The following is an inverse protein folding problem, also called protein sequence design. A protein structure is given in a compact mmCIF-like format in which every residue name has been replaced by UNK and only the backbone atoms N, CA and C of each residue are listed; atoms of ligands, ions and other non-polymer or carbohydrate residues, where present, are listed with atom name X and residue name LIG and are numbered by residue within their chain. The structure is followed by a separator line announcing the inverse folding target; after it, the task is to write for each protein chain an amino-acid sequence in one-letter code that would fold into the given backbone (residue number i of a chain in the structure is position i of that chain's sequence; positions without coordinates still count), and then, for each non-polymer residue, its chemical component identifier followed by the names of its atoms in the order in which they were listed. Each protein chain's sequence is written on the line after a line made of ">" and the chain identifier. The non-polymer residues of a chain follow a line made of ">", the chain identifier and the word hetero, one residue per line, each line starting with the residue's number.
data_IF_878430833481
#
_entry.id   IF_878430833481
#
_cell.length_a   1.000
_cell.length_b   1.000
_cell.length_c   1.000
_cell.angle_alpha   90.00
_cell.angle_beta   90.00
_cell.angle_gamma   90.00
#
_symmetry.space_group_name_H-M   'P 1'
#
loop_
_entity.id
_entity.type
_entity.pdbx_description
1 polymer ?
#
# COMPACT_ATOMS: atom_id res chain seq x y z
N UNK A 1 9.30 25.43 36.17
CA UNK A 1 10.32 24.23 35.98
C UNK A 1 10.11 23.16 36.57
N UNK A 2 9.50 22.11 35.83
CA UNK A 2 8.42 20.66 36.14
C UNK A 2 9.30 20.42 35.19
N UNK A 3 10.30 18.97 35.88
CA UNK A 3 11.19 18.00 35.48
C UNK A 3 9.72 16.42 34.47
N UNK A 4 10.59 17.26 33.13
CA UNK A 4 10.20 16.02 32.08
C UNK A 4 11.19 14.47 32.38
N UNK A 5 10.37 13.76 32.86
CA UNK A 5 10.83 12.21 32.86
C UNK A 5 10.27 11.69 31.49
N UNK A 6 11.18 11.22 30.67
CA UNK A 6 10.93 10.25 29.36
C UNK A 6 10.19 9.52 30.06
N UNK A 7 9.27 9.04 29.19
CA UNK A 7 8.11 7.45 29.47
C UNK A 7 9.64 6.39 28.83
N UNK A 8 9.44 5.47 30.02
CA UNK A 8 10.04 3.89 29.29
C UNK A 8 9.97 3.71 28.06
N UNK A 9 11.05 3.41 27.34
CA UNK A 9 11.06 2.71 25.74
C UNK A 9 10.41 1.21 25.88
N UNK A 10 9.02 1.30 25.25
CA UNK A 10 8.33 -0.10 24.88
C UNK A 10 8.88 -0.59 23.82
N UNK A 11 9.57 -1.51 24.30
CA UNK A 11 9.97 -2.72 22.83
C UNK A 11 8.35 -2.97 22.22
N UNK A 12 8.65 -2.58 20.90
CA UNK A 12 7.41 -3.32 20.47
C UNK A 12 8.17 -4.93 19.81
N UNK A 13 7.51 -5.63 20.21
CA UNK A 13 7.77 -7.20 19.87
C UNK A 13 7.05 -7.52 18.85
N UNK A 14 7.81 -7.22 17.23
CA UNK A 14 7.16 -8.22 16.38
C UNK A 14 7.34 -9.76 16.55
N UNK A 15 6.29 -9.96 16.06
CA UNK A 15 6.21 -11.47 16.23
C UNK A 15 7.00 -12.34 15.17
N UNK A 16 7.54 -13.47 14.95
CA UNK A 16 8.53 -13.92 14.00
C UNK A 16 7.77 -14.23 12.72
N UNK A 17 8.35 -13.75 11.64
CA UNK A 17 7.76 -14.18 10.46
C UNK A 17 9.24 -14.40 9.74
N UNK A 18 9.54 -14.88 8.58
CA UNK A 18 11.06 -15.16 8.03
C UNK A 18 11.25 -14.47 7.36
N UNK A 19 12.48 -13.82 7.29
CA UNK A 19 13.17 -13.37 6.74
C UNK A 19 14.47 -13.65 5.58
N UNK A 20 14.05 -13.08 4.42
CA UNK A 20 14.74 -13.49 3.67
C UNK A 20 15.98 -12.79 3.19
N UNK A 21 17.13 -13.83 3.04
CA UNK A 21 18.95 -13.22 2.76
C UNK A 21 19.05 -12.65 1.22
N UNK A 22 19.73 -11.48 1.25
CA UNK A 22 20.34 -10.41 -0.27
C UNK A 22 21.89 -10.85 -0.45
N UNK A 23 22.34 -11.00 -1.37
CA UNK A 23 23.35 -9.82 -2.15
C UNK A 23 23.93 -9.35 -3.41
N UNK A 24 25.00 -8.82 -3.74
CA UNK A 24 24.95 -7.23 -4.81
C UNK A 24 25.52 -7.28 -5.66
N UNK A 25 24.93 -6.78 -6.80
CA UNK A 25 25.79 -6.24 -7.79
C UNK A 25 24.67 -5.14 -9.07
N UNK A 26 25.37 -3.96 -9.23
CA UNK A 26 24.51 -2.30 -10.28
C UNK A 26 23.19 -2.30 -9.84
N UNK A 27 23.21 -0.66 -8.86
CA UNK A 27 22.20 0.02 -8.67
C UNK A 27 20.56 -0.76 -8.13
N UNK A 28 20.91 -1.87 -7.82
CA UNK A 28 20.54 -3.09 -6.66
C UNK A 28 20.46 -2.28 -5.28
N UNK A 29 19.65 -1.28 -4.67
CA UNK A 29 19.78 -1.07 -3.26
C UNK A 29 20.20 -2.34 -2.34
N UNK A 30 21.49 -2.40 -1.62
CA UNK A 30 21.88 -3.26 -0.99
C UNK A 30 20.92 -3.25 0.30
N UNK A 31 20.02 -4.05 -0.08
CA UNK A 31 19.59 -4.64 0.89
C UNK A 31 20.68 -5.63 2.15
N UNK A 32 21.17 -4.99 3.00
CA UNK A 32 21.79 -5.57 4.31
C UNK A 32 20.78 -6.41 4.99
N UNK A 33 19.90 -7.55 4.57
CA UNK A 33 19.59 -8.01 5.44
C UNK A 33 20.23 -9.63 5.28
N UNK A 34 21.08 -9.73 6.59
CA UNK A 34 21.81 -10.42 7.04
C UNK A 34 21.40 -12.00 7.03
N UNK A 35 22.08 -12.85 6.90
CA UNK A 35 21.44 -14.13 7.03
C UNK A 35 21.07 -15.27 8.28
N UNK A 36 20.04 -15.60 8.28
CA UNK A 36 19.34 -16.32 9.44
C UNK A 36 20.08 -17.44 9.65
N UNK A 37 20.62 -18.11 8.55
CA UNK A 37 20.89 -19.75 8.77
C UNK A 37 22.62 -20.40 8.28
N UNK A 38 23.64 -18.84 7.64
CA UNK A 38 24.81 -19.24 7.42
C UNK A 38 25.25 -18.17 8.43
N UNK A 39 25.77 -19.08 9.49
CA UNK A 39 26.75 -18.24 10.38
C UNK A 39 28.05 -17.82 10.18
N UNK A 40 28.11 -16.88 9.32
CA UNK A 40 29.44 -16.07 9.74
C UNK A 40 29.00 -14.42 8.43
N UNK A 41 27.91 -13.73 8.75
CA UNK A 41 29.08 -12.69 9.37
C UNK A 41 28.31 -12.18 10.32
N UNK A 42 28.55 -11.88 11.61
CA UNK A 42 28.27 -11.89 13.36
C UNK A 42 27.80 -10.07 13.39
N UNK A 43 26.66 -9.84 12.95
CA UNK A 43 25.65 -8.87 13.42
C UNK A 43 24.46 -9.95 14.01
N UNK A 44 24.06 -10.04 15.27
CA UNK A 44 22.81 -10.81 16.34
C UNK A 44 21.39 -10.26 15.45
N UNK A 45 20.74 -11.11 15.63
CA UNK A 45 19.47 -10.29 15.31
C UNK A 45 18.96 -9.57 16.10
N UNK A 46 19.32 -9.28 17.35
CA UNK A 46 19.32 -7.85 17.95
C UNK A 46 19.81 -6.72 17.29
N UNK A 47 21.01 -6.73 16.72
CA UNK A 47 21.22 -6.03 15.77
C UNK A 47 20.84 -5.20 14.35
N UNK A 48 20.04 -6.38 13.95
CA UNK A 48 19.32 -6.54 12.56
C UNK A 48 18.29 -5.56 13.30
N UNK A 49 17.45 -6.17 14.63
CA UNK A 49 16.40 -5.17 14.87
C UNK A 49 16.48 -3.87 14.96
N UNK A 50 18.03 -3.79 16.01
CA UNK A 50 18.41 -2.33 15.98
C UNK A 50 18.74 -1.30 14.78
N UNK A 51 19.31 -1.99 13.55
CA UNK A 51 19.36 -1.46 12.35
C UNK A 51 17.55 -1.15 11.75
N UNK A 52 17.11 -1.92 11.73
CA UNK A 52 15.45 -1.67 11.45
C UNK A 52 14.91 -0.54 12.18
N UNK A 53 14.96 -0.29 13.24
CA UNK A 53 14.26 0.19 14.23
C UNK A 53 15.12 1.69 14.27
N UNK A 54 16.61 1.71 13.81
CA UNK A 54 17.21 3.00 14.02
C UNK A 54 17.49 3.92 12.93
N UNK A 55 17.03 4.91 13.14
CA UNK A 55 16.46 6.73 12.52
C UNK A 55 17.88 7.49 12.89
N UNK A 56 18.70 6.97 12.31
CA UNK A 56 20.31 8.68 12.41
C UNK A 56 19.79 10.23 12.56
N UNK A 57 20.22 10.48 13.19
CA UNK A 57 19.65 11.91 13.46
C UNK A 57 19.79 13.29 12.56
N UNK A 58 20.83 12.58 11.43
CA UNK A 58 20.70 13.82 9.89
C UNK A 58 19.83 13.77 9.09
N UNK A 59 18.66 12.23 9.55
CA UNK A 59 17.17 12.03 8.78
C UNK A 59 16.45 13.08 9.26
N UNK A 60 16.44 13.39 10.29
CA UNK A 60 15.94 14.49 11.65
C UNK A 60 15.69 15.72 11.41
N UNK A 61 16.57 16.24 10.60
CA UNK A 61 16.77 17.46 10.16
C UNK A 61 16.07 18.27 9.10
N UNK A 62 15.75 19.37 9.25
CA UNK A 62 14.78 20.19 8.55
C UNK A 62 15.18 20.96 7.17
N UNK A 63 16.18 20.42 6.66
CA UNK A 63 16.98 20.83 5.47
C UNK A 63 17.58 19.34 4.58
N UNK A 64 17.94 19.41 3.43
CA UNK A 64 18.24 18.48 2.35
C UNK A 64 19.75 18.12 3.21
N UNK A 65 20.19 16.81 3.05
CA UNK A 65 21.53 16.34 3.50
C UNK A 65 22.66 16.59 2.14
N UNK A 66 23.52 16.95 2.38
CA UNK A 66 24.50 16.57 1.42
C UNK A 66 24.56 15.15 0.84
N UNK A 67 25.43 14.97 -0.26
CA UNK A 67 25.79 13.77 -0.14
C UNK A 67 26.65 12.91 0.90
N UNK A 68 27.41 13.71 0.92
CA UNK A 68 28.42 13.07 1.95
C UNK A 68 27.76 12.93 3.36
N UNK A 69 26.65 13.62 3.47
CA UNK A 69 26.00 13.43 4.91
C UNK A 69 24.95 11.94 4.82
N UNK A 70 24.79 11.62 3.67
CA UNK A 70 23.62 10.46 3.14
C UNK A 70 24.67 9.00 3.32
N UNK A 71 25.81 9.26 2.52
CA UNK A 71 27.01 8.41 2.88
C UNK A 71 27.41 8.21 4.08
N UNK A 72 27.83 9.10 5.11
CA UNK A 72 27.77 8.75 6.19
C UNK A 72 27.01 8.06 7.34
N UNK A 73 25.38 7.84 7.15
CA UNK A 73 24.55 7.46 7.69
C UNK A 73 24.35 5.91 7.12
N UNK A 74 24.54 5.58 6.09
CA UNK A 74 24.73 4.48 5.30
C UNK A 74 22.96 4.70 4.84
N UNK A 75 22.73 5.52 4.13
CA UNK A 75 21.71 6.08 3.60
C UNK A 75 21.19 6.35 2.00
N UNK A 76 20.70 5.83 1.51
CA UNK A 76 20.70 5.87 -0.45
C UNK A 76 19.11 6.88 -0.64
N UNK A 77 19.75 7.98 -1.11
CA UNK A 77 18.36 8.82 -1.62
C UNK A 77 17.91 8.61 -3.04
N UNK A 78 16.68 7.96 -2.92
CA UNK A 78 15.72 7.59 -4.17
C UNK A 78 15.64 8.82 -5.26
N UNK A 79 16.29 8.63 -6.35
CA UNK A 79 16.25 9.77 -7.70
C UNK A 79 15.14 9.28 -8.78
N UNK A 80 14.59 10.04 -9.35
CA UNK A 80 13.24 9.61 -10.11
C UNK A 80 13.53 8.76 -11.41
N UNK A 81 15.07 7.97 -11.87
CA UNK A 81 15.26 7.30 -12.83
C UNK A 81 15.52 6.05 -12.48
N UNK A 82 15.12 5.46 -11.32
CA UNK A 82 15.13 4.63 -11.05
C UNK A 82 14.39 3.81 -9.94
N UNK A 83 14.37 2.16 -10.12
CA UNK A 83 13.15 1.48 -9.46
C UNK A 83 14.49 0.81 -8.64
N UNK A 84 14.14 0.30 -7.00
CA UNK A 84 14.77 -0.41 -6.42
C UNK A 84 13.92 -1.99 -6.20
N UNK A 85 14.86 -2.89 -5.78
CA UNK A 85 14.89 -4.16 -5.80
C UNK A 85 15.53 -4.73 -5.28
N UNK A 86 14.54 -5.99 -4.43
CA UNK A 86 15.79 -6.99 -3.97
C UNK A 86 16.04 -8.27 -4.35
N UNK A 87 17.07 -8.57 -4.16
CA UNK A 87 18.14 -9.81 -4.44
C UNK A 87 18.02 -10.75 -3.72
N UNK A 88 17.08 -12.05 -3.47
CA UNK A 88 16.94 -13.09 -2.74
C UNK A 88 18.70 -13.56 -2.80
N UNK A 89 19.11 -14.34 -1.73
CA UNK A 89 20.34 -14.89 -1.46
C UNK A 89 19.50 -16.45 -1.16
N UNK A 90 19.83 -17.22 -2.24
CA UNK A 90 19.44 -18.38 -2.43
C UNK A 90 19.97 -19.57 -1.20
N UNK A 91 19.57 -19.84 -0.64
CA UNK A 91 20.89 -20.80 0.44
C UNK A 91 21.32 -21.90 -0.43
N UNK A 92 22.38 -21.60 -0.73
CA UNK A 92 23.36 -23.33 -1.29
C UNK A 92 23.21 -23.75 -0.44
N UNK A 93 22.60 -25.13 -0.72
CA UNK A 93 22.93 -26.34 0.76
C UNK A 93 24.35 -26.35 0.71
N UNK A 94 24.49 -26.35 1.92
CA UNK A 94 26.04 -26.77 2.69
C UNK A 94 26.47 -28.05 1.81
N UNK A 95 26.80 -27.90 1.07
CA UNK A 95 27.73 -29.18 -0.15
C UNK A 95 28.05 -29.01 -1.07
N UNK A 96 27.58 -27.95 -1.75
CA UNK A 96 27.89 -28.05 -3.36
C UNK A 96 28.51 -26.51 -3.95
N UNK A 97 29.71 -26.34 -2.87
CA UNK A 97 30.14 -24.57 -2.86
C UNK A 97 31.30 -24.71 -3.93
N UNK A 98 31.49 -25.44 -4.45
CA UNK A 98 32.92 -25.02 -5.25
C UNK A 98 32.47 -24.57 -6.44
N UNK A 99 31.68 -24.50 -6.97
CA UNK A 99 31.15 -23.27 -8.49
C UNK A 99 30.16 -23.05 -8.93
N UNK A 100 29.31 -22.50 -7.55
CA UNK A 100 28.05 -21.81 -7.83
C UNK A 100 28.09 -20.59 -7.97
N UNK A 101 28.95 -20.24 -8.95
CA UNK A 101 28.83 -19.04 -10.07
C UNK A 101 27.07 -18.31 -9.95
N UNK A 102 26.41 -18.19 -8.98
CA UNK A 102 24.36 -17.62 -9.44
C UNK A 102 25.24 -16.96 -10.38
N UNK A 103 24.52 -17.16 -11.73
CA UNK A 103 24.60 -16.17 -12.96
C UNK A 103 23.48 -14.75 -12.10
N UNK A 104 23.61 -13.70 -11.84
CA UNK A 104 22.09 -12.95 -11.85
C UNK A 104 21.69 -12.46 -12.84
N UNK A 105 20.47 -13.41 -13.01
CA UNK A 105 19.42 -13.18 -14.15
C UNK A 105 18.48 -12.36 -13.58
N UNK A 106 18.06 -11.06 -14.20
CA UNK A 106 16.92 -10.55 -14.16
C UNK A 106 15.61 -11.02 -13.24
N UNK A 107 15.31 -12.48 -13.90
CA UNK A 107 14.61 -13.26 -12.90
C UNK A 107 14.83 -13.71 -11.37
N UNK A 108 15.52 -13.08 -11.26
CA UNK A 108 16.03 -13.39 -9.41
C UNK A 108 16.13 -12.06 -8.29
N UNK A 109 15.33 -10.56 -9.21
CA UNK A 109 14.97 -9.84 -8.83
C UNK A 109 13.61 -9.37 -8.23
N UNK A 110 13.35 -8.97 -6.88
CA UNK A 110 12.18 -8.62 -6.47
C UNK A 110 11.94 -7.23 -6.37
N UNK A 111 10.95 -6.70 -7.15
CA UNK A 111 10.18 -5.29 -7.00
C UNK A 111 10.50 -4.68 -5.67
N UNK A 112 10.82 -3.45 -5.16
CA UNK A 112 10.38 -3.18 -4.24
C UNK A 112 10.01 -1.91 -3.38
N UNK A 113 11.18 -0.63 -4.50
CA UNK A 113 10.46 0.94 -4.59
C UNK A 113 10.36 1.02 -5.79
N UNK A 114 10.10 2.56 -5.69
CA UNK A 114 10.33 3.46 -6.78
C UNK A 114 9.73 5.21 -6.30
N UNK A 115 10.86 6.03 -6.38
CA UNK A 115 10.12 7.58 -6.15
C UNK A 115 10.07 8.04 -7.67
N UNK A 116 9.31 9.04 -7.49
CA UNK A 116 8.67 10.13 -8.35
C UNK A 116 8.65 11.70 -8.14
N UNK A 117 9.80 12.08 -8.81
CA UNK A 117 10.00 13.61 -7.62
C UNK A 117 8.48 14.32 -8.85
N UNK A 118 8.70 15.61 -8.51
CA UNK A 118 7.51 15.89 -9.07
C UNK A 118 7.62 17.00 -10.62
N UNK A 119 8.99 16.65 -11.03
CA UNK A 119 9.39 16.60 -12.24
C UNK A 119 8.61 15.39 -13.04
N UNK A 120 9.31 14.12 -12.56
CA UNK A 120 8.58 13.05 -12.85
C UNK A 120 6.82 13.02 -13.10
N UNK A 121 6.25 13.91 -12.14
CA UNK A 121 4.86 13.49 -11.74
C UNK A 121 4.23 14.09 -12.75
N UNK A 122 5.18 15.34 -13.15
CA UNK A 122 4.40 16.00 -14.10
C UNK A 122 4.72 15.76 -15.77
N UNK A 123 5.74 15.56 -15.51
CA UNK A 123 5.87 14.77 -17.05
C UNK A 123 5.04 13.44 -17.61
N UNK A 124 4.57 13.17 -16.13
CA UNK A 124 2.67 12.17 -16.31
C UNK A 124 1.64 12.44 -16.60
N UNK A 125 1.60 14.20 -16.78
CA UNK A 125 0.98 14.68 -16.76
C UNK A 125 -0.44 14.54 -15.40
N UNK A 126 0.05 14.28 -14.26
CA UNK A 126 -0.36 14.04 -13.08
C UNK A 126 -1.00 14.88 -12.05
N UNK A 127 0.02 16.12 -12.80
CA UNK A 127 0.10 17.67 -11.63
C UNK A 127 -1.71 17.91 -12.14
N UNK A 128 -2.59 17.55 -12.73
CA UNK A 128 -3.88 18.86 -12.64
C UNK A 128 -4.72 17.74 -11.59
N UNK A 129 -4.81 16.22 -11.75
CA UNK A 129 -5.38 15.44 -10.62
C UNK A 129 -4.76 15.48 -9.46
N UNK A 130 -3.77 15.11 -9.79
CA UNK A 130 -2.66 16.06 -7.82
C UNK A 130 -3.57 17.16 -7.29
N UNK A 131 -3.51 18.13 -8.05
CA UNK A 131 -3.93 19.59 -7.61
C UNK A 131 -5.61 19.73 -7.37
N UNK A 132 -6.19 18.57 -7.97
CA UNK A 132 -7.79 19.00 -7.72
C UNK A 132 -7.63 18.52 -6.41
N UNK A 133 -6.96 17.09 -5.89
CA UNK A 133 -6.98 16.57 -4.88
C UNK A 133 -6.70 17.38 -3.46
N UNK A 134 -5.91 18.29 -4.28
CA UNK A 134 -4.52 19.16 -2.74
C UNK A 134 -5.85 19.74 -2.45
N UNK A 135 -6.85 20.43 -3.28
CA UNK A 135 -7.94 21.73 -3.30
C UNK A 135 -9.13 20.85 -2.40
N UNK A 136 -9.80 19.76 -2.87
CA UNK A 136 -10.58 19.24 -2.04
C UNK A 136 -10.08 19.32 -0.89
N UNK A 137 -8.98 18.62 -0.58
CA UNK A 137 -8.72 18.05 1.30
C UNK A 137 -8.09 19.06 1.82
N UNK A 138 -7.45 20.71 1.01
CA UNK A 138 -7.73 21.83 1.87
C UNK A 138 -8.74 22.82 1.93
N UNK A 139 -10.17 22.20 1.32
CA UNK A 139 -11.13 23.24 1.65
C UNK A 139 -11.61 23.43 3.07
N UNK A 140 -12.18 24.32 3.50
CA UNK A 140 -12.52 25.03 4.58
C UNK A 140 -13.41 24.05 4.94
N UNK A 141 -13.08 23.05 6.23
CA UNK A 141 -14.23 22.16 6.86
C UNK A 141 -14.55 20.92 6.22
N UNK A 142 -13.53 20.16 4.92
CA UNK A 142 -13.54 19.54 4.57
C UNK A 142 -12.63 18.17 6.03
N UNK A 143 -12.04 18.43 6.87
CA UNK A 143 -11.07 17.74 7.40
C UNK A 143 -12.28 17.92 8.88
N UNK A 144 -13.42 18.99 9.47
CA UNK A 144 -13.78 18.93 9.99
C UNK A 144 -15.25 17.58 9.74
N UNK A 145 -15.79 17.81 8.81
CA UNK A 145 -16.27 16.21 7.92
C UNK A 145 -16.13 15.21 8.25
N UNK A 146 -14.98 15.10 7.67
CA UNK A 146 -13.92 13.61 7.67
C UNK A 146 -14.01 13.59 9.13
N UNK A 147 -13.59 13.84 10.14
CA UNK A 147 -13.58 13.99 11.40
C UNK A 147 -15.32 13.58 12.40
N UNK A 148 -16.11 14.35 11.68
CA UNK A 148 -16.94 14.02 11.77
C UNK A 148 -17.82 12.76 11.50
N UNK A 149 -17.69 12.43 10.19
CA UNK A 149 -17.87 10.88 10.18
C UNK A 149 -17.08 9.96 10.79
N UNK A 150 -15.68 9.70 10.96
CA UNK A 150 -15.27 8.77 11.18
C UNK A 150 -15.69 8.81 13.10
N UNK A 151 -15.74 9.79 13.70
CA UNK A 151 -16.32 9.66 14.75
C UNK A 151 -14.84 9.97 16.13
N UNK A 152 -15.30 10.72 16.73
CA UNK A 152 -14.15 10.84 18.54
C UNK A 152 -13.48 9.88 18.24
N UNK A 153 -13.82 9.02 18.67
CA UNK A 153 -12.79 7.73 19.40
C UNK A 153 -12.11 6.98 17.98
N UNK A 154 -12.73 7.35 16.91
CA UNK A 154 -11.21 6.86 15.84
C UNK A 154 -10.43 8.08 15.83
N UNK A 155 -10.38 9.06 15.83
CA UNK A 155 -9.49 10.18 15.80
C UNK A 155 -8.78 10.22 17.19
N UNK A 156 -9.46 10.07 18.14
CA UNK A 156 -8.16 9.69 18.88
C UNK A 156 -7.39 8.56 19.70
N UNK A 157 -7.73 7.56 18.54
CA UNK A 157 -6.57 6.16 18.45
C UNK A 157 -5.96 6.26 17.73
N UNK A 158 -6.43 7.08 16.16
CA UNK A 158 -5.65 7.17 14.85
C UNK A 158 -5.11 8.30 14.29
N UNK A 159 -5.72 9.22 14.78
CA UNK A 159 -5.13 10.71 14.84
C UNK A 159 -6.05 10.96 13.38
N UNK A 160 -5.36 12.31 12.41
CA UNK A 160 -6.10 12.62 11.31
C UNK A 160 -6.37 11.81 9.93
N UNK A 161 -6.56 10.66 10.09
CA UNK A 161 -6.38 9.39 9.22
C UNK A 161 -7.63 9.03 8.64
N UNK A 162 -8.13 9.10 7.29
CA UNK A 162 -9.25 9.06 6.80
C UNK A 162 -8.95 7.72 5.83
N UNK A 163 -9.95 6.58 6.02
CA UNK A 163 -10.43 5.66 4.63
C UNK A 163 -11.72 6.23 3.73
N UNK A 164 -11.06 6.65 2.30
CA UNK A 164 -11.74 7.07 1.53
C UNK A 164 -12.52 5.36 0.78
N UNK A 165 -11.67 4.42 0.87
CA UNK A 165 -12.47 2.88 0.48
C UNK A 165 -13.14 2.24 1.09
N UNK A 166 -13.21 1.23 0.80
CA UNK A 166 -13.73 0.22 1.94
C UNK A 166 -12.35 0.10 2.91
N UNK A 167 -13.46 -0.70 3.90
CA UNK A 167 -12.46 -0.68 5.66
C UNK A 167 -12.72 -1.76 5.87
N UNK A 168 -11.99 -2.15 7.03
CA UNK A 168 -11.89 -3.29 7.75
C UNK A 168 -11.89 -2.79 9.19
N UNK A 169 -13.60 -3.10 9.59
CA UNK A 169 -13.45 -2.83 11.26
C UNK A 169 -13.07 -3.62 12.37
N UNK A 170 -11.94 -2.71 13.11
CA UNK A 170 -11.22 -3.68 13.66
C UNK A 170 -11.38 -4.73 14.27
N UNK A 171 -12.79 -4.37 15.39
CA UNK A 171 -13.70 -5.43 16.26
C UNK A 171 -14.33 -6.47 15.89
N UNK A 172 -14.83 -6.61 14.85
CA UNK A 172 -15.47 -7.40 14.05
C UNK A 172 -15.00 -8.31 12.91
N UNK A 173 -14.20 -7.27 12.18
CA UNK A 173 -12.74 -7.69 11.48
C UNK A 173 -14.06 -7.91 9.90
N UNK A 174 -15.01 -7.28 10.32
CA UNK A 174 -16.13 -7.22 9.07
C UNK A 174 -15.65 -6.12 7.90
N UNK A 175 -15.70 -6.43 6.67
CA UNK A 175 -15.47 -5.57 6.08
C UNK A 175 -16.60 -4.43 5.49
N UNK A 176 -16.59 -3.54 5.15
CA UNK A 176 -17.93 -2.38 5.23
C UNK A 176 -17.21 -1.30 4.24
N UNK A 177 -17.83 -0.21 3.76
CA UNK A 177 -17.86 0.94 2.91
C UNK A 177 -17.36 1.92 4.32
N UNK A 178 -16.17 2.64 3.76
CA UNK A 178 -15.94 3.04 4.84
C UNK A 178 -16.69 4.32 5.23
N UNK A 179 -16.44 5.12 6.59
CA UNK A 179 -17.36 6.16 7.23
C UNK A 179 -17.29 7.25 6.34
N UNK A 180 -16.34 7.46 5.37
CA UNK A 180 -15.87 8.75 4.93
C UNK A 180 -16.65 8.47 3.62
N UNK A 181 -16.20 7.85 2.85
CA UNK A 181 -17.14 7.14 1.79
C UNK A 181 -18.54 7.27 1.90
N UNK A 182 -19.20 6.51 2.55
CA UNK A 182 -20.93 7.10 3.06
C UNK A 182 -21.46 8.00 3.13
N UNK A 183 -20.48 9.17 3.14
CA UNK A 183 -21.15 10.62 3.19
C UNK A 183 -22.22 10.97 1.54
N UNK A 184 -21.24 10.08 0.76
CA UNK A 184 -22.39 10.39 -0.12
C UNK A 184 -21.44 11.21 -1.42
N UNK A 185 -20.51 11.66 -1.07
CA UNK A 185 -20.36 13.44 -1.85
C UNK A 185 -19.63 12.61 -3.22
N UNK A 186 -20.21 12.67 -4.50
CA UNK A 186 -19.93 12.44 -5.77
C UNK A 186 -18.26 12.84 -5.84
N UNK A 187 -17.66 13.57 -5.85
CA UNK A 187 -16.47 14.57 -6.10
C UNK A 187 -15.34 13.48 -5.74
N UNK A 188 -16.06 12.65 -4.09
CA UNK A 188 -14.98 11.39 -3.89
C UNK A 188 -15.15 10.37 -4.73
N UNK A 189 -15.70 10.02 -5.71
CA UNK A 189 -15.78 9.04 -6.23
C UNK A 189 -15.10 9.46 -7.94
N UNK A 190 -15.29 10.76 -8.29
CA UNK A 190 -14.14 10.74 -9.13
C UNK A 190 -12.99 10.93 -8.96
N UNK A 191 -12.50 11.48 -7.85
CA UNK A 191 -11.19 11.34 -6.86
C UNK A 191 -10.83 9.88 -6.43
N UNK A 192 -11.50 9.07 -6.13
CA UNK A 192 -11.41 7.59 -6.29
C UNK A 192 -10.26 7.14 -7.41
N UNK A 193 -11.02 7.29 -8.54
CA UNK A 193 -11.38 6.78 -9.63
C UNK A 193 -9.96 7.10 -10.44
N UNK A 194 -9.72 8.41 -10.05
CA UNK A 194 -8.42 8.93 -10.90
C UNK A 194 -7.21 8.89 -10.10
N UNK A 195 -7.46 8.67 -8.48
CA UNK A 195 -6.28 8.14 -7.76
C UNK A 195 -5.68 6.82 -8.03
N UNK A 196 -6.83 5.91 -8.65
CA UNK A 196 -6.40 4.77 -8.19
C UNK A 196 -5.99 4.12 -9.90
N UNK A 197 -6.52 4.88 -10.91
CA UNK A 197 -6.13 4.94 -11.99
C UNK A 197 -4.65 5.13 -12.29
N UNK A 198 -4.10 6.46 -11.54
CA UNK A 198 -2.66 7.52 -11.46
C UNK A 198 -1.65 6.35 -10.63
N UNK A 199 -2.25 5.48 -9.90
CA UNK A 199 -1.82 4.77 -8.62
C UNK A 199 -1.26 3.18 -9.66
N UNK A 200 -1.84 2.82 -10.52
CA UNK A 200 -2.24 2.03 -11.34
C UNK A 200 -1.14 2.19 -12.40
N UNK A 201 -0.89 2.97 -12.85
CA UNK A 201 0.26 3.66 -14.37
C UNK A 201 1.40 4.05 -13.48
N UNK A 202 1.49 4.30 -12.41
CA UNK A 202 3.00 4.17 -11.35
C UNK A 202 3.40 3.33 -11.42
N UNK A 203 2.68 2.87 -10.79
CA UNK A 203 3.04 0.86 -10.46
C UNK A 203 3.54 0.05 -12.07
N UNK A 204 2.50 -0.05 -13.09
CA UNK A 204 3.52 -0.16 -14.40
C UNK A 204 4.68 0.30 -14.86
N UNK A 205 4.56 1.31 -14.79
CA UNK A 205 5.95 1.99 -14.82
C UNK A 205 7.27 1.84 -14.06
N UNK A 206 6.51 1.79 -12.65
CA UNK A 206 7.78 1.35 -11.46
C UNK A 206 8.37 0.02 -11.98
N UNK A 207 7.86 -0.80 -12.25
CA UNK A 207 8.07 -2.42 -12.81
C UNK A 207 7.42 -2.77 -13.54
N UNK A 208 7.65 -2.37 -14.82
CA UNK A 208 6.77 -3.02 -16.14
C UNK A 208 6.73 -4.69 -16.17
N UNK A 209 5.88 -5.11 -16.66
CA UNK A 209 5.59 -6.84 -16.54
C UNK A 209 5.59 -7.71 -15.51
N UNK A 210 5.24 -6.67 -14.17
CA UNK A 210 5.34 -7.19 -12.97
C UNK A 210 4.18 -7.77 -12.29
N UNK A 211 3.54 -7.80 -13.53
CA UNK A 211 1.61 -8.29 -13.58
C UNK A 211 1.84 -9.77 -14.03
N UNK A 212 2.54 -10.30 -12.15
CA UNK A 212 2.49 -11.55 -12.74
C UNK A 212 1.28 -12.46 -12.91
N UNK A 213 0.90 -13.50 -13.89
CA UNK A 213 -0.07 -14.62 -13.55
C UNK A 213 -0.68 -14.53 -12.03
N UNK A 214 0.15 -14.81 -11.12
CA UNK A 214 0.00 -14.89 -9.88
C UNK A 214 -0.81 -13.71 -9.43
N UNK A 215 -0.01 -12.87 -9.06
CA UNK A 215 -1.23 -11.82 -8.46
C UNK A 215 -2.73 -11.86 -9.53
N UNK A 216 -2.66 -11.65 -10.71
CA UNK A 216 -4.03 -11.98 -11.19
C UNK A 216 -4.91 -13.17 -11.34
N UNK A 217 -4.39 -14.10 -11.08
CA UNK A 217 -5.09 -15.53 -10.41
C UNK A 217 -5.62 -14.97 -8.76
N UNK A 218 -4.31 -14.80 -8.25
CA UNK A 218 -5.12 -14.79 -6.92
C UNK A 218 -6.20 -13.37 -6.64
N UNK A 219 -5.99 -12.45 -6.99
CA UNK A 219 -7.64 -11.25 -7.56
C UNK A 219 -8.46 -12.17 -7.76
N UNK A 220 -8.36 -13.03 -9.27
CA UNK A 220 -9.84 -13.74 -9.39
C UNK A 220 -10.30 -14.69 -8.56
N UNK A 221 -9.49 -15.63 -8.12
CA UNK A 221 -9.48 -16.79 -7.35
C UNK A 221 -10.03 -15.90 -6.14
N UNK A 222 -9.28 -15.19 -5.26
CA UNK A 222 -9.65 -15.03 -4.12
C UNK A 222 -11.26 -13.91 -4.25
N UNK A 223 -11.95 -13.43 -5.46
CA UNK A 223 -12.67 -12.75 -5.67
C UNK A 223 -12.32 -11.33 -5.22
N UNK A 224 -10.97 -11.02 -5.22
CA UNK A 224 -10.41 -9.64 -4.20
C UNK A 224 -11.46 -8.44 -4.51
N UNK A 225 -11.54 -8.04 -3.67
CA UNK A 225 -11.89 -6.24 -3.52
C UNK A 225 -11.19 -5.57 -4.56
N UNK A 226 -11.73 -5.07 -4.98
CA UNK A 226 -10.77 -3.87 -5.93
C UNK A 226 -11.55 -2.66 -5.98
N UNK A 227 -11.56 -1.14 -5.82
CA UNK A 227 -12.07 -0.21 -6.04
C UNK A 227 -11.27 0.98 -7.16
N UNK A 228 -12.36 2.02 -7.17
CA UNK A 228 -12.61 2.70 -8.35
C UNK A 228 -12.18 2.68 -10.10
N UNK A 229 -11.42 2.21 -10.07
CA UNK A 229 -10.41 2.23 -11.62
C UNK A 229 -10.80 0.48 -12.18
N UNK A 230 -11.78 0.34 -13.45
CA UNK A 230 -11.70 -0.84 -13.80
C UNK A 230 -10.30 -2.11 -13.79
N UNK A 231 -9.29 -1.37 -14.10
CA UNK A 231 -7.83 -2.32 -14.50
C UNK A 231 -7.16 -2.56 -12.93
N UNK A 232 -8.00 -1.71 -12.00
CA UNK A 232 -7.03 -2.27 -10.56
C UNK A 232 -7.43 -3.58 -10.62
N UNK A 233 -6.32 -4.15 -10.13
CA UNK A 233 -6.31 -5.87 -9.23
C UNK A 233 -5.39 -5.81 -8.62
N UNK A 234 -4.75 -4.32 -8.03
CA UNK A 234 -3.85 -4.29 -6.63
C UNK A 234 -4.48 -3.65 -4.98
N UNK A 235 -5.12 -2.30 -5.50
CA UNK A 235 -5.44 -1.69 -4.39
C UNK A 235 -6.79 -1.95 -3.70
N UNK A 236 -6.85 -1.87 -2.48
CA UNK A 236 -8.06 -2.31 -1.87
C UNK A 236 -8.77 -1.12 -1.40
N UNK A 237 -8.03 -0.04 -0.72
CA UNK A 237 -8.41 1.23 -0.19
C UNK A 237 -7.70 2.19 -0.73
N UNK A 238 -8.20 3.61 0.32
CA UNK A 238 -7.07 4.77 -0.17
C UNK A 238 -7.14 5.30 1.79
N UNK A 239 -6.09 5.70 2.01
CA UNK A 239 -5.56 6.23 3.30
C UNK A 239 -5.29 7.68 2.90
N UNK A 240 -6.09 8.98 3.67
CA UNK A 240 -5.45 10.04 3.68
C UNK A 240 -5.05 10.50 5.07
N UNK A 241 -3.72 11.18 5.05
CA UNK A 241 -3.03 11.75 5.76
C UNK A 241 -3.31 13.22 5.82
N UNK A 242 -3.60 14.03 7.20
CA UNK A 242 -4.06 15.49 7.07
C UNK A 242 -2.90 15.87 8.73
N UNK A 243 -2.18 16.57 8.00
CA UNK A 243 -2.05 17.19 9.19
C UNK A 243 -1.58 18.71 9.20
N UNK A 244 -1.47 19.14 10.22
CA UNK A 244 -1.36 20.90 10.71
C UNK A 244 0.09 20.50 10.42
N UNK A 245 0.69 21.62 9.92
CA UNK A 245 2.15 22.22 9.85
C UNK A 245 3.04 22.43 11.26
N UNK A 246 2.43 22.57 12.05
CA UNK A 246 2.80 22.59 13.27
C UNK A 246 2.79 21.70 15.13
N UNK A 247 2.28 20.67 14.34
CA UNK A 247 2.19 19.62 14.82
C UNK A 247 3.07 18.58 14.69
N UNK A 248 3.47 17.58 15.70
CA UNK A 248 4.29 17.01 15.54
C UNK A 248 3.92 15.82 14.75
N UNK A 249 4.09 14.67 13.97
CA UNK A 249 3.47 13.69 12.87
C UNK A 249 2.92 13.00 13.97
N UNK A 250 3.70 12.04 15.09
CA UNK A 250 3.15 11.35 15.99
C UNK A 250 2.48 12.04 17.02
N UNK A 251 2.49 12.83 17.08
CA UNK A 251 0.77 13.39 17.66
C UNK A 251 -0.39 13.76 16.52
N UNK A 252 -0.50 13.95 15.85
CA UNK A 252 -1.01 14.11 14.59
C UNK A 252 -1.86 13.02 14.14
N UNK A 253 -0.44 11.78 13.91
CA UNK A 253 -1.46 10.97 12.80
C UNK A 253 -1.53 9.40 13.94
N UNK A 254 -0.64 9.80 15.41
CA UNK A 254 -0.80 8.24 16.22
C UNK A 254 0.49 7.76 15.58
N UNK A 255 0.32 5.87 15.71
CA UNK A 255 0.81 5.48 15.40
C UNK A 255 1.30 5.41 13.90
N UNK A 256 0.62 5.67 12.85
CA UNK A 256 1.11 6.30 11.63
C UNK A 256 1.88 7.07 11.05
N UNK A 257 2.11 8.18 12.70
CA UNK A 257 3.08 9.20 12.29
C UNK A 257 4.56 8.75 12.92
N UNK A 258 4.54 7.01 13.63
CA UNK A 258 6.02 7.00 14.31
C UNK A 258 6.23 5.61 12.99
N UNK A 259 7.61 4.43 13.66
CA UNK A 259 8.32 4.20 12.74
C UNK A 259 7.20 2.50 13.07
N UNK A 260 6.56 1.96 11.98
CA UNK A 260 5.71 0.77 11.88
C UNK A 260 5.89 0.12 10.50
N UNK A 261 5.13 -0.85 10.77
CA UNK A 261 5.07 -2.01 9.44
C UNK A 261 3.08 -1.77 9.14
N UNK A 262 3.40 -1.83 7.61
CA UNK A 262 1.69 -2.00 7.66
C UNK A 262 1.42 -3.30 7.77
N UNK A 263 1.21 -4.01 8.54
CA UNK A 263 1.01 -5.47 8.80
C UNK A 263 0.35 -6.36 7.86
N UNK A 264 -0.77 -5.67 7.48
CA UNK A 264 -2.24 -5.92 6.93
C UNK A 264 -2.28 -5.77 5.67
N UNK A 265 -0.89 -5.21 5.00
CA UNK A 265 -0.55 -5.35 3.37
C UNK A 265 0.07 -6.65 2.99
N UNK A 266 -0.37 -7.27 1.67
CA UNK A 266 -0.01 -8.05 0.89
C UNK A 266 1.58 -8.03 1.05
N UNK A 267 2.59 -8.95 1.18
CA UNK A 267 3.81 -8.81 1.15
C UNK A 267 4.41 -8.95 -0.63
N UNK A 268 3.84 -9.24 -1.10
CA UNK A 268 3.64 -9.36 -2.69
C UNK A 268 2.98 -8.06 -3.42
N UNK A 269 2.33 -6.67 -2.51
CA UNK A 269 1.68 -6.18 -3.62
C UNK A 269 2.57 -4.29 -3.08
N UNK A 270 2.06 -3.50 -3.52
CA UNK A 270 2.54 -2.47 -3.46
C UNK A 270 1.22 -1.43 -2.88
N UNK A 271 2.18 -0.57 -2.18
CA UNK A 271 1.53 0.80 -1.81
C UNK A 271 1.85 1.55 -2.71
N UNK A 272 1.19 2.73 -2.96
CA UNK A 272 1.19 3.99 -4.07
C UNK A 272 1.03 5.05 -2.32
N UNK A 273 1.98 6.19 -2.52
CA UNK A 273 1.93 7.50 -1.78
C UNK A 273 1.98 8.18 -2.39
N UNK A 274 0.92 9.15 -2.10
CA UNK A 274 0.95 10.76 -3.19
C UNK A 274 1.24 11.65 -2.37
N UNK A 275 2.31 12.61 -2.51
CA UNK A 275 2.19 14.00 -1.59
C UNK A 275 1.77 15.01 -2.35
N UNK A 276 0.71 15.58 -1.97
CA UNK A 276 -0.58 16.50 -2.18
C UNK A 276 -0.30 17.75 -0.85
N UNK A 277 1.11 17.95 0.12
CA UNK A 277 0.60 18.98 0.53
C UNK A 277 0.36 20.19 0.29
N UNK A 278 0.38 21.10 1.00
CA UNK A 278 0.45 22.52 0.65
C UNK A 278 1.03 23.48 1.78
N UNK A 279 2.69 23.52 1.31
CA UNK A 279 3.47 24.20 2.38
C UNK A 279 3.97 25.40 2.19
N UNK A 280 4.30 26.26 3.09
CA UNK A 280 4.72 27.89 2.73
C UNK A 280 6.25 27.36 2.19
N UNK A 281 6.43 28.72 1.29
CA UNK A 281 8.01 28.58 0.74
C UNK A 281 9.31 28.57 1.77
N UNK A 282 9.42 28.86 2.85
CA UNK A 282 10.37 28.32 4.29
C UNK A 282 9.83 27.20 5.27
N UNK A 283 9.56 26.23 4.30
CA UNK A 283 9.19 24.83 5.00
C UNK A 283 10.25 23.45 4.00
N UNK A 284 10.45 23.17 4.44
CA UNK A 284 10.89 21.40 4.32
C UNK A 284 9.96 20.73 4.61
N UNK A 285 9.86 20.26 3.65
CA UNK A 285 8.59 18.99 3.01
C UNK A 285 8.77 17.94 3.56
N UNK A 286 10.01 17.64 4.26
CA UNK A 286 10.14 16.02 4.99
C UNK A 286 10.38 15.11 4.42
N UNK A 287 10.90 14.21 5.33
CA UNK A 287 11.19 12.59 4.15
C UNK A 287 10.59 11.45 4.44
N UNK A 288 10.33 10.84 3.62
CA UNK A 288 10.19 9.22 3.99
C UNK A 288 11.46 8.31 4.03
N UNK A 289 11.44 7.54 4.92
CA UNK A 289 12.27 6.47 4.86
C UNK A 289 12.00 4.73 5.17
N UNK A 290 12.57 3.96 4.60
CA UNK A 290 12.20 2.77 4.09
C UNK A 290 13.30 2.18 5.15
N UNK A 291 13.58 1.36 6.41
CA UNK A 291 14.90 1.35 7.13
C UNK A 291 15.63 1.24 7.12
N UNK A 292 14.97 -0.46 6.95
CA UNK A 292 15.82 -1.88 6.50
C UNK A 292 16.57 -1.74 5.27
N UNK A 293 15.78 -1.61 4.21
CA UNK A 293 16.54 -0.98 2.75
C UNK A 293 17.49 0.42 3.00
N UNK A 294 17.60 1.20 4.05
CA UNK A 294 18.43 2.24 3.81
C UNK A 294 18.02 3.48 2.64
N UNK A 295 16.87 3.60 2.37
CA UNK A 295 16.41 4.08 1.17
C UNK A 295 15.37 5.38 2.10
N UNK A 296 15.76 6.55 1.44
CA UNK A 296 15.17 7.80 1.88
C UNK A 296 14.35 8.52 0.39
N UNK A 297 13.30 9.03 0.60
CA UNK A 297 12.73 9.97 -0.71
C UNK A 297 12.58 11.56 -0.14
N UNK A 298 12.56 12.38 -0.67
CA UNK A 298 11.64 13.51 0.02
C UNK A 298 9.82 13.95 -0.10
N UNK A 299 9.64 14.44 0.83
CA UNK A 299 7.76 13.72 0.89
C UNK A 299 7.38 15.32 -0.01
N UNK A 300 8.10 15.88 -0.88
CA UNK A 300 7.54 17.08 -0.86
C UNK A 300 6.06 17.27 -2.39
N UNK A 301 5.59 18.23 -2.48
CA UNK A 301 4.20 18.43 -3.38
C UNK A 301 4.48 17.96 -4.56
N UNK A 302 3.37 17.16 -4.80
CA UNK A 302 3.36 16.79 -5.92
C UNK A 302 4.51 15.44 -6.25
N UNK A 303 4.88 14.65 -5.27
CA UNK A 303 5.87 13.74 -5.35
C UNK A 303 4.66 12.35 -5.07
N UNK A 304 5.58 11.42 -5.55
CA UNK A 304 5.14 9.83 -5.28
C UNK A 304 5.69 9.17 -5.03
N UNK A 305 5.67 7.89 -4.36
CA UNK A 305 6.49 6.86 -3.74
C UNK A 305 5.21 5.54 -4.39
N UNK A 306 6.06 4.67 -4.80
CA UNK A 306 5.66 2.57 -4.47
C UNK A 306 6.76 2.11 -4.23
N UNK A 307 6.08 1.61 -3.16
CA UNK A 307 6.39 1.02 -2.65
C UNK A 307 5.98 -0.53 -1.70
N UNK A 308 6.72 -1.39 -1.13
CA UNK A 308 6.16 -2.79 -0.26
C UNK A 308 6.31 -1.85 1.46
N UNK A 309 4.99 -1.70 1.98
CA UNK A 309 4.78 -1.42 3.32
C UNK A 309 4.91 -1.74 4.75
N UNK A 310 4.87 -3.53 3.78
CA UNK A 310 4.89 -4.47 4.75
C UNK A 310 6.84 -4.54 5.58
N UNK A 311 7.62 -3.60 4.80
CA UNK A 311 8.91 -3.28 5.81
C UNK A 311 8.56 -2.23 6.80
N UNK A 312 9.61 -2.00 7.88
CA UNK A 312 9.75 -0.68 8.80
C UNK A 312 10.22 0.85 8.08
N UNK A 313 8.89 1.50 8.17
CA UNK A 313 9.58 2.82 7.41
C UNK A 313 8.44 3.89 8.31
N UNK A 314 9.37 5.03 7.53
CA UNK A 314 8.77 6.45 8.83
C UNK A 314 8.19 7.69 7.93
N UNK A 315 7.53 8.88 8.28
CA UNK A 315 8.11 9.97 7.37
C UNK A 315 8.93 10.79 8.83
N UNK A 316 9.63 11.55 8.62
CA UNK A 316 10.75 11.94 8.72
C UNK A 316 10.56 13.57 8.77
N UNK A 317 10.63 14.41 9.98
CA UNK A 317 11.30 15.58 9.87
C UNK A 317 10.23 16.17 9.12
N UNK A 318 10.49 17.75 8.07
CA UNK A 318 8.89 18.34 7.95
C UNK A 318 8.71 19.61 8.76
N UNK A 319 9.39 20.96 8.48
CA UNK A 319 9.14 21.88 9.52
C UNK A 319 9.79 23.20 8.67
N UNK A 320 9.82 23.95 9.35
CA UNK A 320 10.12 25.54 9.28
C UNK A 320 12.11 25.14 8.80
N UNK A 321 12.52 25.61 8.08
CA UNK A 321 13.94 25.51 7.91
C UNK A 321 14.90 26.16 9.27
N UNK A 322 15.74 26.05 9.41
CA UNK A 322 16.95 26.56 10.49
C UNK A 322 16.66 27.98 10.31
N UNK A 323 16.74 28.57 11.59
CA UNK A 323 16.77 30.23 10.86
C UNK A 323 18.24 30.96 10.65
N UNK A 324 18.96 30.45 10.19
CA UNK A 324 20.70 30.79 10.30
C UNK A 324 20.73 30.24 8.82
N UNK A 325 19.79 29.26 7.88
CA UNK A 325 19.63 28.79 6.46
C UNK A 325 19.70 30.09 5.63
N UNK A 326 20.48 30.16 4.75
CA UNK A 326 20.17 30.82 3.87
C UNK A 326 19.38 30.89 2.72
N UNK A 327 18.19 31.74 2.18
CA UNK A 327 17.18 31.51 1.16
C UNK A 327 17.77 31.19 0.06
N UNK A 328 19.04 31.25 -0.87
CA UNK A 328 19.77 30.43 -1.44
C UNK A 328 20.43 29.19 -1.52
N UNK A 329 20.49 28.64 0.01
CA UNK A 329 21.25 27.87 0.36
C UNK A 329 21.07 26.40 -0.47
N UNK A 330 21.78 25.33 -1.11
CA UNK A 330 21.24 24.14 -1.82
C UNK A 330 21.00 23.17 -0.68
N UNK A 331 20.69 23.48 0.38
CA UNK A 331 20.24 22.44 1.10
C UNK A 331 18.99 23.00 1.61
N UNK A 332 18.39 24.19 0.63
CA UNK A 332 16.35 24.06 0.86
C UNK A 332 15.92 23.01 -0.26
N UNK A 333 15.01 22.46 -0.48
CA UNK A 333 14.46 22.17 -1.55
C UNK A 333 13.43 22.92 -2.36
N UNK A 334 13.47 23.28 -3.32
CA UNK A 334 13.36 24.48 -4.67
C UNK A 334 12.61 23.51 -5.59
N UNK A 335 11.83 23.15 -5.69
CA UNK A 335 10.80 22.53 -7.34
C UNK A 335 11.41 22.46 -8.16
N UNK A 336 11.89 22.01 -8.84
CA UNK A 336 12.35 22.49 -10.41
C UNK A 336 11.20 22.62 -11.21
N UNK A 337 10.33 22.74 -11.31
CA UNK A 337 8.73 22.53 -11.78
C UNK A 337 7.94 23.70 -11.26
N UNK A 338 7.05 24.36 -11.83
CA UNK A 338 5.91 25.12 -11.44
C UNK A 338 5.13 23.95 -10.72
N UNK A 339 4.68 24.22 -9.33
CA UNK A 339 3.95 23.50 -8.68
C UNK A 339 2.44 23.87 -9.20
N UNK A 340 1.47 23.73 -9.67
CA UNK A 340 0.33 24.24 -9.16
C UNK A 340 -0.07 25.24 -8.13
N UNK A 341 -1.06 26.12 -8.34
CA UNK A 341 -1.17 26.44 -7.05
C UNK A 341 -2.23 26.32 -6.58
N UNK A 342 -2.88 26.92 -5.48
CA UNK A 342 -4.19 26.65 -5.17
C UNK A 342 -5.05 27.83 -5.46
N UNK A 343 -6.81 27.59 -5.94
CA UNK A 343 -7.65 28.57 -6.33
C UNK A 343 -7.17 29.74 -5.48
N UNK A 344 -7.29 30.91 -5.92
CA UNK A 344 -7.14 32.41 -4.68
C UNK A 344 -8.65 31.91 -4.00
N UNK A 345 -10.02 32.08 -4.61
CA UNK A 345 -11.11 32.01 -4.32
C UNK A 345 -11.67 30.70 -2.82
N UNK A 346 -10.48 29.79 -2.89
CA UNK A 346 -10.42 29.16 -1.28
C UNK A 346 -9.36 29.98 -0.30
N UNK A 347 -9.49 31.31 -0.40
CA UNK A 347 -8.25 31.98 0.52
C UNK A 347 -9.16 33.49 0.84
N UNK A 348 -10.80 33.15 0.79
CA UNK A 348 -11.67 34.16 1.35
C UNK A 348 -11.45 34.68 2.90
N UNK A 349 -10.36 34.08 3.59
CA UNK A 349 -9.79 34.55 4.96
C UNK A 349 -9.32 36.12 4.52
N UNK A 350 -9.63 37.05 5.25
CA UNK A 350 -8.47 37.97 5.60
C UNK A 350 -7.39 37.21 4.79
N UNK A 351 -6.31 38.22 3.98
CA UNK A 351 -5.22 38.56 3.81
C UNK A 351 -4.29 37.33 4.53
N UNK A 352 -4.05 36.49 4.10
CA UNK A 352 -2.68 36.12 4.08
C UNK A 352 -2.77 34.07 5.34
N UNK A 353 -3.70 33.92 5.41
CA UNK A 353 -3.66 32.64 6.25
C UNK A 353 -4.15 31.11 4.75
N UNK A 354 -3.29 31.19 4.18
CA UNK A 354 -3.44 29.74 3.26
C UNK A 354 -3.41 28.47 4.50
N UNK A 355 -3.91 27.98 3.80
CA UNK A 355 -4.16 26.58 5.29
C UNK A 355 -3.52 25.46 4.74
N UNK A 356 -2.21 25.62 5.34
CA UNK A 356 -1.23 25.27 4.82
C UNK A 356 -1.08 23.88 5.86
N UNK A 357 -1.03 22.68 5.20
CA UNK A 357 -1.40 21.25 5.63
C UNK A 357 -0.08 20.15 4.69
N UNK A 358 0.14 19.32 5.49
CA UNK A 358 0.70 18.14 5.00
C UNK A 358 0.05 17.01 4.66
N UNK A 359 -0.23 16.95 3.96
CA UNK A 359 -1.23 15.76 2.96
C UNK A 359 -0.55 15.07 2.37
N UNK A 360 -0.73 13.83 2.67
CA UNK A 360 -0.47 12.44 1.98
C UNK A 360 -1.84 11.54 1.76
N UNK A 361 -1.94 11.07 0.49
CA UNK A 361 -2.56 10.04 0.11
C UNK A 361 -2.31 8.59 -0.21
N UNK A 362 -2.95 7.16 0.04
CA UNK A 362 -1.65 6.33 0.13
C UNK A 362 -3.07 5.35 -0.65
N UNK A 363 -2.92 5.05 -1.40
CA UNK A 363 -3.87 4.11 -2.05
C UNK A 363 -2.83 1.99 -1.71
N UNK A 364 -3.43 1.74 -1.42
CA UNK A 364 -3.10 0.31 -0.34
C UNK A 364 -3.76 -0.85 -1.35
N UNK A 365 -2.69 -2.01 -0.89
CA UNK A 365 -3.33 -3.33 -1.01
C UNK A 365 -3.77 -4.22 0.81
N UNK A 366 -4.67 -4.02 1.24
CA UNK A 366 -5.11 -4.95 2.26
C UNK A 366 -5.57 -6.10 2.35
N UNK A 367 -4.93 -7.39 2.58
CA UNK A 367 -4.44 -8.48 2.24
C UNK A 367 -6.02 -8.87 3.06
N UNK A 368 -6.67 -8.37 3.96
CA UNK A 368 -8.02 -8.60 4.28
C UNK A 368 -9.46 -8.72 3.55
N UNK A 369 -8.65 -7.49 2.50
CA UNK A 369 -9.29 -7.58 1.58
C UNK A 369 -9.27 -8.16 -0.01
N UNK A 370 -8.44 -8.39 0.01
CA UNK A 370 -7.39 -9.76 -1.22
C UNK A 370 -8.28 -10.64 -0.77
N UNK A 371 -8.00 -11.47 0.83
CA UNK A 371 -7.85 -12.91 1.24
C UNK A 371 -9.25 -12.53 2.18
N UNK A 372 -10.21 -12.23 1.56
CA UNK A 372 -11.40 -11.81 2.75
C UNK A 372 -12.19 -12.94 2.99
N UNK A 373 -12.58 -13.59 4.27
CA UNK A 373 -13.28 -14.60 3.95
C UNK A 373 -15.16 -14.11 3.90
N UNK A 374 -16.13 -14.57 3.31
CA UNK A 374 -17.30 -14.33 2.85
C UNK A 374 -18.25 -13.91 3.28
N UNK A 375 -18.11 -14.40 4.82
CA UNK A 375 -19.14 -13.93 5.90
C UNK A 375 -18.68 -12.80 6.57
N UNK A 376 -17.79 -12.13 6.05
CA UNK A 376 -17.05 -10.81 6.67
C UNK A 376 -17.72 -9.34 6.20
N UNK A 377 -18.27 -10.08 4.75
CA UNK A 377 -18.46 -8.81 3.70
C UNK A 377 -19.79 -8.11 4.52
N UNK A 378 -20.17 -6.69 4.95
CA UNK A 378 -21.16 -6.15 4.92
C UNK A 378 -21.98 -6.15 3.95
N UNK A 379 -22.99 -5.85 4.75
CA UNK A 379 -24.34 -5.69 3.07
C UNK A 379 -23.97 -4.00 2.40
N UNK A 380 -23.44 -3.04 3.70
CA UNK A 380 -22.96 -1.76 3.15
C UNK A 380 -21.82 -1.64 1.39
N UNK A 381 -21.38 -2.70 1.61
CA UNK A 381 -20.06 -3.81 0.40
C UNK A 381 -21.34 -3.80 -1.24
N UNK A 382 -22.20 -4.43 -1.13
CA UNK A 382 -23.17 -4.43 -1.84
C UNK A 382 -24.41 -3.74 -2.30
N UNK A 383 -24.42 -2.39 -0.85
CA UNK A 383 -25.66 -1.40 -1.32
C UNK A 383 -25.19 -0.60 -2.53
N UNK A 384 -26.38 0.76 -3.40
CA UNK A 384 -25.87 1.42 -4.18
C UNK A 384 -24.98 2.48 -3.68
N UNK A 385 -24.59 2.47 -2.31
CA UNK A 385 -23.90 3.69 -1.85
C UNK A 385 -22.60 3.29 -2.03
N UNK A 386 -21.66 2.00 -2.11
CA UNK A 386 -21.18 1.47 -2.50
C UNK A 386 -20.28 1.74 -3.86
N UNK A 387 -21.15 2.32 -4.58
CA UNK A 387 -20.99 2.35 -6.26
C UNK A 387 -19.74 3.82 -6.07
N UNK A 388 -20.08 4.71 -5.10
CA UNK A 388 -18.82 5.41 -5.38
C UNK A 388 -17.34 5.03 -4.95
N UNK A 389 -17.59 3.81 -4.56
CA UNK A 389 -15.99 3.22 -3.82
C UNK A 389 -15.44 2.24 -5.17
N UNK A 390 -16.63 1.87 -5.41
CA UNK A 390 -16.48 0.54 -6.65
C UNK A 390 -15.80 1.23 -8.15
N UNK A 391 -16.30 2.72 -8.24
CA UNK A 391 -16.14 4.20 -9.55
C UNK A 391 -17.18 3.88 -10.29
N UNK A 392 -17.67 2.28 -10.72
CA UNK A 392 -18.27 2.25 -11.71
C UNK A 392 -19.39 0.57 -11.24
N UNK A 393 -20.56 0.80 -11.85
CA UNK A 393 -21.46 -0.51 -11.89
C UNK A 393 -21.09 -1.76 -12.39
N UNK A 394 -19.90 -1.50 -13.62
CA UNK A 394 -18.97 -2.46 -14.22
C UNK A 394 -18.11 -3.48 -13.11
N UNK A 395 -17.87 -2.64 -12.09
CA UNK A 395 -16.53 -3.05 -11.29
C UNK A 395 -17.73 -3.86 -9.69
N UNK A 396 -18.68 -3.24 -9.63
CA UNK A 396 -19.60 -3.32 -8.68
C UNK A 396 -20.46 -4.79 -9.12
N UNK A 397 -21.14 -4.97 -10.34
CA UNK A 397 -21.07 -6.50 -10.80
C UNK A 397 -19.89 -7.30 -11.36
N UNK A 398 -18.80 -7.07 -11.35
CA UNK A 398 -17.73 -8.02 -11.67
C UNK A 398 -17.15 -8.37 -10.36
N UNK A 399 -17.13 -7.75 -9.35
CA UNK A 399 -17.19 -8.12 -7.97
C UNK A 399 -18.20 -9.41 -7.64
N UNK A 400 -19.62 -8.86 -7.58
CA UNK A 400 -20.55 -9.63 -7.39
C UNK A 400 -20.70 -11.00 -7.94
N UNK A 401 -20.23 -10.97 -9.45
CA UNK A 401 -20.39 -12.16 -10.90
C UNK A 401 -19.08 -12.90 -9.21
N UNK A 402 -17.86 -12.55 -8.99
CA UNK A 402 -16.19 -13.68 -8.56
C UNK A 402 -16.46 -13.79 -7.01
N UNK A 403 -17.41 -13.32 -6.49
CA UNK A 403 -17.80 -13.25 -5.21
C UNK A 403 -18.87 -14.67 -5.00
N UNK A 404 -19.86 -14.33 -6.11
CA UNK A 404 -20.71 -15.20 -5.82
C UNK A 404 -20.31 -16.90 -6.08
N UNK A 405 -19.27 -17.16 -7.34
CA UNK A 405 -18.79 -17.86 -7.85
C UNK A 405 -17.69 -18.40 -6.63
N UNK A 406 -17.18 -17.64 -5.87
CA UNK A 406 -16.42 -18.11 -4.60
C UNK A 406 -16.97 -18.06 -3.65
N UNK A 407 -18.30 -18.41 -3.23
CA UNK A 407 -19.11 -18.76 -2.32
C UNK A 407 -19.66 -19.70 -2.53
N UNK A 408 -19.79 -20.32 -3.98
CA UNK A 408 -20.23 -21.54 -4.24
C UNK A 408 -18.80 -22.52 -4.36
N UNK A 409 -18.00 -22.07 -4.23
CA UNK A 409 -16.38 -23.44 -4.49
C UNK A 409 -16.57 -23.77 -3.05
N UNK A 410 -16.62 -22.05 -2.34
CA UNK A 410 -15.93 -22.45 -1.09
C UNK A 410 -17.58 -23.63 0.11
N UNK A 411 -18.27 -23.50 -0.55
CA UNK A 411 -19.91 -24.20 0.09
C UNK A 411 -19.61 -25.74 -0.95
N UNK A 412 -19.44 -25.82 -1.50
CA UNK A 412 -18.98 -27.04 -2.60
C UNK A 412 -17.63 -28.19 -2.00
N UNK A 413 -16.50 -27.36 -1.56
CA UNK A 413 -15.48 -27.92 -0.27
C UNK A 413 -15.93 -28.29 0.56
N UNK A 414 -16.74 -27.65 1.21
CA UNK A 414 -17.39 -27.60 2.45
C UNK A 414 -18.35 -28.98 2.61
N UNK A 415 -19.35 -29.59 1.18
CA UNK A 415 -19.82 -30.62 1.17
C UNK A 415 -19.02 -31.83 0.73
N UNK A 416 -17.78 -31.84 -0.02
CA UNK A 416 -16.78 -32.40 -0.13
C UNK A 416 -16.19 -33.31 1.16
N UNK A 417 -15.98 -32.22 1.76
CA UNK A 417 -14.94 -32.42 3.59
C UNK A 417 -16.40 -33.17 4.27
N UNK A 418 -17.43 -33.30 4.08
CA UNK A 418 -18.35 -33.20 4.86
C UNK A 418 -18.55 -35.30 3.98
N UNK A 419 -18.75 -35.10 3.25
CA UNK A 419 -19.33 -36.93 2.53
C UNK A 419 -18.78 -36.75 1.50
N UNK A 420 -18.36 -38.06 1.28
CA UNK A 420 -18.25 -38.70 -0.14
C UNK A 420 -18.99 -39.26 -1.06
N UNK A 421 -20.57 -38.57 -0.38
CA UNK A 421 -21.73 -38.37 -1.23
C UNK A 421 -22.32 -37.72 -1.58
N UNK A 422 -21.92 -36.46 -1.50
CA UNK A 422 -22.24 -35.10 -2.06
C UNK A 422 -22.72 -34.70 -3.31
N UNK A 423 -22.65 -35.68 -4.53
CA UNK A 423 -22.97 -34.90 -6.05
C UNK A 423 -24.25 -34.80 -6.22
N UNK A 424 -25.35 -35.16 -5.19
CA UNK A 424 -26.57 -34.98 -5.93
C UNK A 424 -27.11 -33.57 -5.33
N UNK A 425 -27.08 -33.47 -4.26
CA UNK A 425 -27.47 -31.91 -3.67
C UNK A 425 -26.99 -30.53 -4.50
N UNK A 426 -26.28 -30.57 -5.36
CA UNK A 426 -25.14 -29.87 -5.84
C UNK A 426 -26.18 -29.90 -6.98
N UNK A 427 -26.58 -30.67 -7.60
CA UNK A 427 -27.78 -30.33 -8.82
C UNK A 427 -28.54 -29.81 -8.70
N UNK A 428 -29.37 -29.51 -7.49
CA UNK A 428 -30.44 -29.42 -7.14
C UNK A 428 -30.50 -27.43 -6.54
N UNK A 429 -28.98 -27.21 -6.54
CA UNK A 429 -28.69 -26.15 -5.88
C UNK A 429 -28.25 -25.13 -7.20
N UNK A 430 -27.46 -25.76 -8.09
CA UNK A 430 -26.74 -25.02 -9.27
C UNK A 430 -28.56 -24.49 -10.01
N UNK A 431 -29.54 -25.38 -9.91
CA UNK A 431 -30.19 -25.27 -10.85
C UNK A 431 -31.71 -24.33 -10.58
N UNK A 432 -31.39 -24.08 -8.94
CA UNK A 432 -32.30 -22.99 -8.15
C UNK A 432 -30.93 -21.79 -8.61
N UNK A 433 -30.26 -21.50 -8.58
CA UNK A 433 -29.53 -20.65 -8.75
C UNK A 433 -29.65 -20.24 -10.28
N UNK A 434 -29.38 -21.04 -11.15
CA UNK A 434 -30.19 -20.54 -12.38
C UNK A 434 -31.62 -20.13 -12.35
N UNK A 435 -32.59 -20.40 -12.23
CA UNK A 435 -33.79 -20.23 -12.13
C UNK A 435 -34.60 -18.77 -11.26
N UNK A 436 -33.50 -18.48 -10.41
CA UNK A 436 -33.74 -17.41 -9.50
C UNK A 436 -33.49 -16.01 -9.87
N UNK A 437 -32.52 -15.84 -11.16
CA UNK A 437 -31.51 -15.02 -11.55
C UNK A 437 -31.93 -14.91 -13.24
N UNK A 438 -32.83 -14.42 -13.58
CA UNK A 438 -33.21 -13.91 -15.28
C UNK A 438 -32.02 -13.37 -15.65
N UNK A 439 -30.53 -13.71 -15.78
CA UNK A 439 -29.85 -13.44 -16.31
C UNK A 439 -30.09 -13.58 -17.63
N UNK A 440 -31.13 -12.72 -18.84
CA UNK A 440 -30.96 -12.88 -20.15
C UNK A 440 -29.77 -11.89 -20.23
N UNK A 441 -28.74 -12.94 -21.11
CA UNK A 441 -28.42 -12.53 -22.23
C UNK A 441 -26.86 -12.83 -22.23
N UNK A 442 -26.09 -13.22 -21.50
CA UNK A 442 -24.47 -13.43 -21.24
C UNK A 442 -24.20 -15.00 -22.05
N UNK A 443 -23.34 -15.45 -22.79
CA UNK A 443 -22.53 -16.37 -23.71
C UNK A 443 -21.49 -16.75 -22.08
N UNK A 444 -21.45 -17.64 -21.61
CA UNK A 444 -20.65 -18.19 -20.71
C UNK A 444 -19.03 -17.93 -21.11
N UNK A 445 -18.58 -16.95 -20.35
CA UNK A 445 -17.13 -17.15 -20.69
C UNK A 445 -16.17 -18.17 -20.40
N UNK A 446 -15.49 -18.76 -21.53
CA UNK A 446 -14.25 -20.10 -21.39
C UNK A 446 -13.74 -20.09 -20.93
N UNK A 447 -13.09 -18.57 -20.52
CA UNK A 447 -12.02 -18.49 -19.87
C UNK A 447 -12.20 -18.77 -18.63
N UNK A 448 -13.09 -19.42 -17.61
CA UNK A 448 -13.19 -19.65 -16.35
C UNK A 448 -13.00 -21.06 -16.13
N UNK A 449 -13.51 -21.89 -16.91
CA UNK A 449 -13.61 -22.96 -17.37
C UNK A 449 -12.17 -23.93 -17.05
N UNK A 450 -11.55 -23.35 -17.69
CA UNK A 450 -10.09 -23.63 -18.41
C UNK A 450 -9.30 -23.78 -16.84
N UNK A 451 -9.28 -22.35 -16.07
CA UNK A 451 -8.48 -22.40 -14.66
C UNK A 451 -9.29 -23.90 -13.83
N UNK A 452 -10.60 -24.27 -13.39
CA UNK A 452 -11.28 -24.95 -12.77
C UNK A 452 -10.66 -26.43 -12.86
N UNK A 453 -10.69 -26.50 -14.33
CA UNK A 453 -10.50 -28.40 -14.89
C UNK A 453 -9.10 -28.59 -14.29
N UNK A 454 -7.96 -27.67 -14.38
CA UNK A 454 -6.62 -27.67 -14.06
C UNK A 454 -6.18 -27.85 -12.71
N UNK A 455 -7.42 -27.57 -11.62
CA UNK A 455 -7.22 -27.89 -9.78
C UNK A 455 -7.94 -29.30 -10.03
N UNK A 456 -9.12 -28.94 -10.61
CA UNK A 456 -9.67 -30.59 -10.12
C UNK A 456 -8.86 -31.24 -10.97
N UNK A 457 -8.32 -31.30 -11.74
CA UNK A 457 -7.06 -32.43 -12.60
C UNK A 457 -6.41 -32.68 -11.07
N UNK A 458 -5.50 -31.73 -10.82
CA UNK A 458 -4.31 -31.86 -9.73
C UNK A 458 -5.06 -32.46 -8.48
N UNK A 459 -6.67 -32.34 -7.76
CA UNK A 459 -6.60 -32.76 -6.51
C UNK A 459 -6.99 -34.29 -7.43
N UNK A 460 -7.65 -34.52 -8.39
CA UNK A 460 -7.79 -35.98 -8.78
C UNK A 460 -6.44 -37.15 -8.92
N UNK A 461 -5.34 -36.21 -9.17
CA UNK A 461 -4.19 -36.80 -9.63
C UNK A 461 -3.28 -37.37 -7.82
N UNK A 462 -3.47 -36.12 -6.89
CA UNK A 462 -2.91 -36.31 -5.56
C UNK A 462 -4.19 -37.78 -4.83
N UNK A 463 -5.45 -37.84 -5.17
CA UNK A 463 -6.27 -38.84 -4.32
C UNK A 463 -5.85 -40.24 -5.40
N UNK A 464 -5.41 -40.39 -6.18
CA UNK A 464 -4.81 -41.57 -7.36
C UNK A 464 -3.33 -41.63 -6.79
N UNK A 465 -2.44 -41.21 -6.50
CA UNK A 465 -1.17 -41.15 -5.82
C UNK A 465 -1.04 -42.34 -4.50
N UNK A 466 -2.58 -42.67 -4.17
CA UNK A 466 -1.87 -44.01 -2.89
C UNK A 466 -2.01 -45.33 -3.86
N UNK A 467 -1.13 -45.65 -3.96
CA UNK A 467 -0.30 -47.52 -3.70
C UNK A 467 -0.57 -48.41 -4.98
N UNK A 468 0.07 -48.22 -6.46
CA UNK A 468 0.16 -49.62 -7.04
C UNK A 468 1.62 -49.91 -6.31
N UNK A 469 1.50 -51.20 -5.59
CA UNK A 469 2.67 -52.08 -5.09
C UNK A 469 1.95 -53.39 -5.55
N UNK A 470 2.86 -53.68 -6.49
CA UNK A 470 3.21 -55.45 -6.86
C UNK A 470 2.57 -56.30 -7.30
N UNK A 471 1.59 -56.39 -8.07
CA UNK A 471 1.66 -57.84 -8.80
C UNK A 471 2.41 -58.17 -10.23
#
# INVERSE_FOLDING_TARGET
>A
MGDYQPADDEKVLFSKREYFNVELGHQICELRLLDPLTGVTNKDINERNELSTYIPHPLRLNRLLSEEEMAAIDYTSMKDDLPFYIRPKHHTEPGNVKNATTVVTQKNLVPYARYYSAIATEKLGFHPIMAAFREKLTRPGTEKRFHSAVGARTVEAHGNVYDLGFTVQQEARNIQTSKVARLGDPEVRYLITDIIRIAMVLLEKAFPGRDSDIQTRSWLGNASIGIGHRDNTEFTSIQVNISELKSDLNSSLKDFGSLHMDATENPISFTASFCVSHLPENYFPGRFAITPARLMCLTAPFTALVFTANQPHIALAGGRYPKGLPHDSPLRYSPKVDLPELPHDNCNKPFGVRDYRRINVIPYPNIKMQEYETHKLRDTVFDDDSLLVWGSMRNKREFEMRHAIRRLVERLLEIMEKEDTGLNQLKEDVESYSCGNKFRGYKTCKYVTWTHERQLIRFRDSISGGSRKDS
#
